data_IF_342440176604
#
_entry.id   IF_342440176604
#
_cell.length_a   1.000
_cell.length_b   1.000
_cell.length_c   1.000
_cell.angle_alpha   90.00
_cell.angle_beta   90.00
_cell.angle_gamma   90.00
#
_symmetry.space_group_name_H-M   'P 1'
#
loop_
_entity.id
_entity.type
_entity.pdbx_description
1 polymer ?
#
# COMPACT_ATOMS: atom_id res chain seq x y z
N UNK A 1 -8.01 -3.18 3.71
CA UNK A 1 -8.15 -1.84 3.51
C UNK A 1 -7.23 -2.00 1.88
N UNK A 2 -6.53 -2.97 1.32
CA UNK A 2 -5.33 -2.88 0.50
C UNK A 2 -5.86 -2.43 -0.86
N UNK A 3 -6.90 -2.64 -1.43
CA UNK A 3 -7.61 -2.24 -2.57
C UNK A 3 -7.61 -0.69 -2.74
N UNK A 4 -8.17 0.26 -1.46
CA UNK A 4 -8.21 1.43 -1.39
C UNK A 4 -7.05 2.24 -1.64
N UNK A 5 -5.94 1.45 -1.11
CA UNK A 5 -4.66 2.03 -1.02
C UNK A 5 -3.88 2.01 -2.58
N UNK A 6 -3.74 0.46 -2.88
CA UNK A 6 -3.20 0.35 -4.56
C UNK A 6 -3.71 1.39 -5.46
N UNK A 7 -5.58 1.36 -5.28
CA UNK A 7 -6.30 2.80 -6.11
C UNK A 7 -5.24 4.19 -6.16
N UNK A 8 -4.90 4.70 -4.38
CA UNK A 8 -4.32 5.94 -4.14
C UNK A 8 -3.21 5.95 -4.91
N UNK A 9 -2.39 4.68 -4.72
CA UNK A 9 -1.26 4.96 -5.07
C UNK A 9 -0.91 5.11 -6.93
N UNK A 10 -1.93 3.89 -7.49
CA UNK A 10 -2.14 4.17 -8.87
C UNK A 10 -3.24 5.55 -9.46
N UNK A 11 -2.89 6.51 -9.08
CA UNK A 11 -4.33 7.97 -8.92
C UNK A 11 -2.59 8.71 -9.01
N UNK A 12 -1.74 8.89 -7.70
CA UNK A 12 -0.90 9.55 -7.32
C UNK A 12 0.44 9.35 -8.18
N UNK A 13 0.64 8.15 -8.64
CA UNK A 13 1.70 7.57 -10.09
C UNK A 13 1.48 8.97 -11.15
N UNK A 14 -0.11 8.69 -11.79
CA UNK A 14 -0.48 9.93 -12.99
C UNK A 14 -0.20 11.11 -12.93
N UNK A 15 0.63 11.69 -11.41
CA UNK A 15 0.27 13.16 -11.33
C UNK A 15 2.09 13.47 -12.27
N UNK A 16 1.96 14.27 -12.48
CA UNK A 16 2.96 14.88 -13.15
C UNK A 16 3.59 15.72 -12.34
N UNK A 17 5.01 15.86 -11.62
CA UNK A 17 5.52 16.80 -10.53
C UNK A 17 6.88 17.35 -11.31
N UNK A 18 7.32 18.44 -10.52
CA UNK A 18 8.46 19.21 -10.80
C UNK A 18 9.49 19.63 -9.82
N UNK A 19 10.69 19.39 -10.09
CA UNK A 19 11.69 19.70 -9.33
C UNK A 19 11.93 19.16 -7.99
N UNK A 20 11.19 20.40 -6.85
CA UNK A 20 11.62 19.58 -5.51
C UNK A 20 10.55 18.58 -5.42
N UNK A 21 8.75 18.69 -5.81
CA UNK A 21 7.63 18.42 -5.91
C UNK A 21 7.72 16.80 -5.89
N UNK A 22 8.76 16.79 -7.58
CA UNK A 22 9.17 15.15 -7.75
C UNK A 22 9.59 14.12 -6.61
N UNK A 23 10.89 15.19 -5.71
CA UNK A 23 11.46 14.03 -4.51
C UNK A 23 10.40 13.78 -3.45
N UNK A 24 9.10 15.30 -3.08
CA UNK A 24 8.35 14.69 -2.29
C UNK A 24 7.28 14.06 -2.72
N UNK A 25 6.87 13.68 -4.01
CA UNK A 25 5.81 12.76 -4.48
C UNK A 25 7.09 11.15 -4.44
N UNK A 26 8.08 11.04 -4.78
CA UNK A 26 8.82 9.83 -4.64
C UNK A 26 8.82 9.34 -3.32
N UNK A 27 8.57 9.92 -1.99
CA UNK A 27 9.03 9.96 -1.03
C UNK A 27 7.37 9.50 -0.25
N UNK A 28 6.48 9.89 -0.51
CA UNK A 28 4.97 10.07 -0.68
C UNK A 28 4.30 8.46 -1.20
N UNK A 29 4.70 8.17 -2.69
CA UNK A 29 4.70 6.52 -3.33
C UNK A 29 5.37 5.55 -2.13
N UNK A 30 6.63 5.63 -1.80
CA UNK A 30 7.40 4.83 -1.27
C UNK A 30 6.53 4.75 -0.15
N UNK A 31 6.08 5.65 0.69
CA UNK A 31 4.84 5.67 2.02
C UNK A 31 3.89 4.45 1.67
N UNK A 32 3.19 5.03 0.70
CA UNK A 32 2.09 4.58 0.48
C UNK A 32 2.11 2.76 0.06
N UNK A 33 3.97 2.59 -0.74
CA UNK A 33 4.00 0.78 -0.45
C UNK A 33 4.34 -0.16 0.30
N UNK A 34 4.66 0.92 1.45
CA UNK A 34 4.88 0.44 2.54
C UNK A 34 3.49 0.39 3.28
N UNK A 35 2.53 0.83 3.26
CA UNK A 35 1.36 1.13 4.21
C UNK A 35 0.54 -0.36 3.17
N UNK A 36 1.01 -0.82 1.91
CA UNK A 36 0.22 -1.74 1.29
C UNK A 36 0.72 -2.76 1.26
N UNK A 37 1.87 -3.18 1.64
CA UNK A 37 2.82 -4.19 2.52
C UNK A 37 2.27 -4.59 3.68
N UNK A 38 1.99 -3.96 4.34
CA UNK A 38 1.46 -3.70 5.78
C UNK A 38 0.35 -4.25 5.88
N UNK A 39 -0.69 -3.84 4.80
CA UNK A 39 -1.83 -4.65 5.24
C UNK A 39 -2.61 -5.65 4.60
N UNK A 40 -1.25 -5.90 3.13
CA UNK A 40 -1.31 -7.53 3.14
C UNK A 40 -1.13 -8.27 3.72
N UNK A 41 0.44 -8.11 4.96
CA UNK A 41 0.90 -9.38 5.61
C UNK A 41 -0.08 -9.26 6.67
N UNK A 42 -1.32 -8.57 7.24
CA UNK A 42 -2.03 -8.17 8.00
C UNK A 42 -3.01 -9.26 7.24
N UNK A 43 -3.66 -9.07 6.28
CA UNK A 43 -4.46 -10.46 5.57
C UNK A 43 -4.16 -11.73 5.60
N UNK A 44 -2.62 -11.86 5.01
CA UNK A 44 -2.14 -13.21 5.01
C UNK A 44 -2.24 -13.95 6.39
N UNK A 45 -1.89 -12.89 7.85
CA UNK A 45 -2.27 -13.70 9.26
C UNK A 45 -3.62 -14.09 9.46
N UNK A 46 -4.11 -13.16 8.94
CA UNK A 46 -5.45 -13.29 9.43
C UNK A 46 -6.16 -14.51 8.84
N UNK A 47 -5.88 -14.92 7.63
CA UNK A 47 -5.97 -16.30 6.89
C UNK A 47 -5.19 -17.53 7.78
N UNK A 48 -4.33 -17.40 7.48
CA UNK A 48 -3.23 -18.31 8.47
C UNK A 48 -4.09 -18.64 10.04
N UNK A 49 -4.45 -17.40 10.67
CA UNK A 49 -5.41 -17.82 12.02
C UNK A 49 -6.35 -18.53 11.96
N UNK A 50 -7.30 -18.02 10.76
CA UNK A 50 -8.59 -18.66 10.67
C UNK A 50 -8.34 -20.44 10.33
N UNK A 51 -7.62 -21.05 9.32
CA UNK A 51 -7.54 -22.31 9.13
C UNK A 51 -7.05 -23.20 10.59
N UNK A 52 -6.27 -22.39 11.48
CA UNK A 52 -5.70 -23.43 12.81
C UNK A 52 -6.86 -23.57 13.72
N UNK A 53 -8.26 -22.25 13.50
CA UNK A 53 -9.39 -22.26 13.80
C UNK A 53 -10.32 -23.39 13.78
N UNK A 54 -10.05 -24.08 12.05
CA UNK A 54 -11.36 -24.59 11.70
C UNK A 54 -10.87 -25.82 11.51
N UNK A 55 -9.78 -26.80 12.07
CA UNK A 55 -9.02 -28.21 11.86
C UNK A 55 -9.40 -28.46 13.59
#
# INVERSE_FOLDING_TARGET
MKEKLVKLYNTMNMIETKGRNTKIMAECLEYLERLIKDEQKKEEQQKETKEITEE
#
